data_IF_955380768852
#
_entry.id   IF_955380768852
#
_cell.length_a   1.000
_cell.length_b   1.000
_cell.length_c   1.000
_cell.angle_alpha   90.00
_cell.angle_beta   90.00
_cell.angle_gamma   90.00
#
_symmetry.space_group_name_H-M   'P 1'
#
loop_
_entity.id
_entity.type
_entity.pdbx_description
1 polymer ?
#
# COMPACT_ATOMS: atom_id res chain seq x y z
N UNK A 1 29.26 -7.88 -2.74
CA UNK A 1 28.61 -8.84 -3.19
C UNK A 1 27.25 -8.04 -3.75
N UNK A 2 26.28 -8.31 -4.68
CA UNK A 2 25.17 -7.82 -4.81
C UNK A 2 24.54 -7.65 -3.91
N UNK A 3 23.65 -6.98 -3.48
CA UNK A 3 22.74 -6.72 -2.00
C UNK A 3 21.99 -8.37 -2.37
N UNK A 4 21.34 -8.29 -3.41
CA UNK A 4 20.32 -9.41 -4.22
C UNK A 4 21.00 -10.98 -3.53
N UNK A 5 21.88 -11.12 -3.77
CA UNK A 5 22.78 -12.50 -3.86
C UNK A 5 22.92 -12.66 -2.03
N UNK A 6 23.69 -11.68 -1.19
CA UNK A 6 24.27 -12.16 0.02
C UNK A 6 22.84 -12.22 0.74
N UNK A 7 21.22 -11.60 0.34
CA UNK A 7 20.28 -11.86 1.16
C UNK A 7 19.81 -13.26 0.55
N UNK A 8 19.84 -13.65 -0.74
CA UNK A 8 19.51 -15.08 -1.27
C UNK A 8 20.08 -16.02 -0.13
N UNK A 9 21.79 -15.59 -0.25
CA UNK A 9 22.42 -16.73 0.51
C UNK A 9 22.00 -17.26 1.93
N UNK A 10 21.41 -15.94 2.63
CA UNK A 10 21.21 -15.52 4.44
C UNK A 10 19.60 -16.44 3.72
N UNK A 11 18.78 -16.21 3.09
CA UNK A 11 17.55 -16.45 3.02
C UNK A 11 17.67 -18.70 3.24
N UNK A 12 18.69 -18.87 2.04
CA UNK A 12 19.35 -20.32 1.94
C UNK A 12 20.06 -20.93 2.93
N UNK A 13 20.02 -19.92 3.92
CA UNK A 13 20.74 -20.79 5.30
C UNK A 13 20.11 -20.65 6.17
N UNK A 14 18.76 -19.87 6.31
CA UNK A 14 17.45 -19.83 7.01
C UNK A 14 16.79 -20.77 6.85
N UNK A 15 16.57 -21.49 5.54
CA UNK A 15 15.70 -22.45 5.45
C UNK A 15 16.49 -23.73 6.09
N UNK A 16 17.94 -24.22 5.97
CA UNK A 16 17.74 -25.21 6.72
C UNK A 16 18.10 -24.99 8.21
N UNK A 17 17.97 -24.09 8.91
CA UNK A 17 17.68 -23.84 10.35
C UNK A 17 16.99 -23.75 10.91
N UNK A 18 16.18 -23.09 10.37
CA UNK A 18 14.61 -22.35 11.10
C UNK A 18 13.47 -23.28 11.56
N UNK A 19 13.55 -24.72 11.28
CA UNK A 19 12.96 -25.76 12.10
C UNK A 19 13.64 -26.36 13.71
N UNK A 20 14.96 -25.70 13.36
CA UNK A 20 15.44 -26.38 15.24
C UNK A 20 15.17 -24.85 16.11
N UNK A 21 14.49 -24.22 15.34
CA UNK A 21 13.84 -22.44 16.04
C UNK A 21 12.38 -22.49 16.55
N UNK A 22 12.04 -23.66 16.03
CA UNK A 22 10.27 -24.11 15.70
C UNK A 22 10.35 -25.15 16.63
N UNK A 23 8.71 -25.16 17.04
CA UNK A 23 8.21 -26.52 17.88
C UNK A 23 7.98 -27.41 17.05
N UNK A 24 8.14 -28.92 17.49
CA UNK A 24 7.74 -29.69 16.69
C UNK A 24 6.76 -29.94 16.24
N UNK A 25 5.51 -29.01 15.93
CA UNK A 25 4.54 -29.33 15.49
C UNK A 25 4.88 -28.67 14.09
N UNK A 26 6.36 -27.79 13.68
CA UNK A 26 6.69 -27.13 12.17
C UNK A 26 7.78 -28.37 11.67
N UNK A 27 7.67 -29.34 12.45
CA UNK A 27 8.87 -30.25 11.42
C UNK A 27 8.22 -30.90 10.11
N UNK A 28 7.37 -30.59 10.27
CA UNK A 28 6.93 -31.59 8.25
C UNK A 28 6.43 -30.19 7.37
N UNK A 29 6.79 -29.06 8.38
CA UNK A 29 6.97 -27.55 6.87
C UNK A 29 8.29 -28.09 5.96
N UNK A 30 8.19 -27.35 4.78
CA UNK A 30 8.48 -27.31 3.72
C UNK A 30 9.44 -25.73 3.46
N UNK A 31 10.21 -25.26 3.76
CA UNK A 31 10.85 -24.05 3.53
C UNK A 31 11.69 -23.79 2.41
N UNK A 32 10.82 -22.94 0.77
CA UNK A 32 11.70 -22.84 0.05
C UNK A 32 12.14 -21.34 -0.26
N UNK A 33 13.46 -21.16 -1.22
CA UNK A 33 13.38 -19.43 -1.02
C UNK A 33 12.68 -19.00 -2.37
N UNK A 34 12.26 -18.43 -2.50
CA UNK A 34 11.26 -17.51 -3.19
C UNK A 34 11.49 -15.95 -3.44
N UNK A 35 11.72 -15.33 -4.40
CA UNK A 35 12.15 -14.15 -5.17
C UNK A 35 10.66 -13.64 -5.63
N UNK A 36 10.17 -12.29 -4.54
CA UNK A 36 8.20 -12.09 -5.16
C UNK A 36 8.94 -10.51 -5.87
N UNK A 37 7.71 -10.35 -6.78
CA UNK A 37 8.02 -9.18 -7.41
C UNK A 37 7.19 -7.96 -6.39
N UNK A 38 7.73 -7.11 -5.35
CA UNK A 38 6.88 -6.34 -5.25
C UNK A 38 6.57 -4.84 -6.10
N UNK A 39 5.66 -4.32 -5.36
CA UNK A 39 5.42 -2.90 -6.40
C UNK A 39 6.68 -2.07 -6.43
N UNK A 40 6.34 -1.64 -7.80
CA UNK A 40 7.56 -0.59 -8.82
C UNK A 40 8.64 -1.53 -9.06
N UNK A 41 8.46 -2.71 -9.24
CA UNK A 41 9.40 -3.61 -9.87
C UNK A 41 10.65 -4.14 -8.37
N UNK A 42 10.36 -3.73 -7.53
CA UNK A 42 11.53 -4.00 -6.59
C UNK A 42 11.40 -5.76 -7.01
N UNK A 43 12.07 -6.53 -6.17
CA UNK A 43 12.17 -7.71 -6.01
C UNK A 43 12.59 -8.24 -4.49
N UNK A 44 11.94 -8.79 -3.53
CA UNK A 44 11.97 -9.47 -2.58
C UNK A 44 12.24 -10.42 -2.70
N UNK A 45 13.55 -11.27 -1.69
CA UNK A 45 13.43 -13.03 -1.50
C UNK A 45 13.27 -12.76 -0.29
N UNK A 46 12.16 -13.95 -0.51
CA UNK A 46 11.81 -14.67 0.83
C UNK A 46 11.89 -15.89 1.57
N UNK A 47 11.41 -16.89 2.46
CA UNK A 47 11.21 -17.96 2.34
C UNK A 47 9.72 -18.45 2.59
N UNK A 48 9.26 -19.05 1.49
CA UNK A 48 7.98 -19.70 1.21
C UNK A 48 7.38 -21.07 2.71
N UNK A 49 6.95 -20.88 3.06
CA UNK A 49 6.65 -21.77 4.26
C UNK A 49 5.21 -22.50 3.60
N UNK A 50 5.81 -24.07 3.24
CA UNK A 50 4.76 -24.87 2.90
C UNK A 50 4.27 -25.84 3.85
N UNK A 51 2.88 -25.75 4.63
CA UNK A 51 2.64 -26.69 5.39
C UNK A 51 1.63 -27.43 4.75
N UNK A 52 1.57 -28.92 5.15
CA UNK A 52 0.53 -29.66 4.72
C UNK A 52 -0.51 -29.82 5.35
N UNK A 53 -1.23 -29.34 3.95
CA UNK A 53 -2.74 -29.17 4.32
C UNK A 53 -3.63 -27.73 4.28
N UNK A 54 -2.46 -26.74 4.10
CA UNK A 54 -2.80 -25.74 3.93
C UNK A 54 -2.95 -24.96 2.56
N UNK A 55 -3.71 -24.35 2.33
CA UNK A 55 -3.76 -23.95 0.99
C UNK A 55 -3.52 -22.47 0.34
N UNK A 56 -2.77 -21.97 1.53
CA UNK A 56 -1.44 -20.20 1.29
C UNK A 56 -0.49 -20.87 1.67
N UNK A 57 0.57 -20.87 0.82
CA UNK A 57 1.63 -20.32 1.79
C UNK A 57 2.21 -19.10 2.14
N UNK A 58 2.37 -18.87 3.38
CA UNK A 58 3.11 -17.45 3.65
C UNK A 58 4.76 -17.12 2.79
N UNK A 59 4.78 -15.66 3.02
CA UNK A 59 6.29 -15.99 2.41
C UNK A 59 6.82 -14.82 3.52
N UNK A 60 7.81 -15.23 4.20
CA UNK A 60 8.85 -14.22 4.65
C UNK A 60 9.66 -13.23 4.34
N UNK A 61 9.94 -12.06 4.15
CA UNK A 61 11.08 -11.73 3.25
C UNK A 61 12.45 -11.00 4.46
N UNK A 62 13.23 -11.48 3.76
CA UNK A 62 14.59 -11.64 4.09
C UNK A 62 15.37 -10.15 4.26
N UNK A 63 14.98 -9.41 3.61
CA UNK A 63 16.05 -8.30 3.75
C UNK A 63 15.62 -7.67 4.67
N UNK A 64 14.51 -7.62 5.92
CA UNK A 64 15.02 -6.79 7.11
C UNK A 64 15.54 -7.55 8.19
N UNK A 65 15.73 -8.61 8.23
CA UNK A 65 16.69 -9.49 8.82
C UNK A 65 17.76 -9.13 8.24
N UNK A 66 17.91 -9.57 7.22
CA UNK A 66 19.40 -9.40 6.44
C UNK A 66 19.72 -7.45 6.97
N UNK A 67 18.98 -6.76 7.29
CA UNK A 67 19.66 -5.18 7.37
C UNK A 67 19.71 -5.59 9.15
N UNK A 68 19.52 -6.39 9.98
CA UNK A 68 19.82 -6.16 10.94
C UNK A 68 21.26 -7.11 11.15
N UNK A 69 21.26 -7.82 10.63
CA UNK A 69 22.63 -8.50 10.71
C UNK A 69 24.27 -7.60 10.17
N UNK A 70 23.59 -6.75 9.29
CA UNK A 70 24.31 -5.85 8.37
C UNK A 70 24.48 -4.68 9.81
N UNK A 71 23.79 -4.33 10.59
CA UNK A 71 23.66 -3.50 11.97
C UNK A 71 24.48 -4.38 13.17
N UNK A 72 25.32 -5.99 13.15
CA UNK A 72 25.78 -6.37 14.01
C UNK A 72 24.72 -6.73 15.06
N UNK A 73 23.03 -7.60 14.56
CA UNK A 73 22.89 -8.46 15.98
C UNK A 73 23.28 -9.71 15.73
N UNK A 74 23.43 -9.93 16.44
CA UNK A 74 23.50 -11.84 16.56
C UNK A 74 22.75 -12.71 16.32
N UNK A 75 23.00 -13.69 15.05
CA UNK A 75 22.20 -14.79 14.28
C UNK A 75 21.49 -15.59 15.08
N UNK A 76 21.88 -15.75 16.48
CA UNK A 76 20.56 -16.47 17.36
C UNK A 76 19.53 -15.46 17.67
N UNK A 77 19.40 -14.56 18.07
CA UNK A 77 18.21 -13.40 17.92
C UNK A 77 17.58 -12.56 16.89
N UNK A 78 18.00 -13.00 15.94
CA UNK A 78 17.45 -12.79 14.33
C UNK A 78 17.15 -14.18 14.16
N UNK A 79 17.42 -15.48 14.32
CA UNK A 79 16.84 -16.46 13.88
C UNK A 79 15.36 -17.04 14.62
N UNK A 80 15.50 -16.51 16.08
CA UNK A 80 14.50 -16.56 17.30
C UNK A 80 13.16 -15.44 16.64
N UNK A 81 13.68 -14.15 15.99
CA UNK A 81 12.48 -13.46 15.82
C UNK A 81 11.93 -14.04 14.30
N UNK A 82 12.89 -14.75 13.37
CA UNK A 82 12.34 -15.47 11.94
C UNK A 82 11.41 -16.55 12.42
N UNK A 83 11.81 -17.02 13.49
CA UNK A 83 11.03 -18.10 13.58
C UNK A 83 9.54 -17.63 14.35
N UNK A 84 9.75 -16.79 15.45
CA UNK A 84 8.45 -16.10 16.10
C UNK A 84 7.38 -15.50 14.65
N UNK A 85 8.05 -14.51 13.81
CA UNK A 85 7.43 -14.28 12.44
C UNK A 85 7.15 -15.21 11.71
N UNK A 86 7.35 -16.86 11.44
CA UNK A 86 6.84 -18.22 10.90
C UNK A 86 5.80 -18.39 11.52
N UNK A 87 6.13 -18.50 13.00
CA UNK A 87 4.85 -19.10 13.82
C UNK A 87 3.73 -18.08 13.51
N UNK A 88 3.88 -16.83 13.72
CA UNK A 88 2.65 -15.91 13.49
C UNK A 88 2.03 -16.05 11.95
N UNK A 89 2.79 -16.35 10.56
CA UNK A 89 2.36 -16.18 9.93
C UNK A 89 1.21 -17.66 9.68
N UNK A 90 2.30 -18.73 10.44
CA UNK A 90 1.47 -20.31 10.03
C UNK A 90 0.21 -20.59 10.41
N UNK A 91 0.23 -19.57 11.82
CA UNK A 91 -0.84 -19.42 12.63
C UNK A 91 -2.64 -19.13 12.25
N UNK A 92 -2.09 -18.63 11.26
CA UNK A 92 -3.04 -18.21 10.20
C UNK A 92 -3.54 -19.32 9.44
N UNK A 93 -4.32 -20.07 10.42
CA UNK A 93 -4.89 -21.95 9.95
C UNK A 93 -6.45 -21.83 9.68
N UNK A 94 -7.10 -20.69 10.38
CA UNK A 94 -8.76 -20.16 9.65
C UNK A 94 -8.31 -18.96 8.71
N UNK A 95 -8.19 -18.88 7.51
CA UNK A 95 -9.09 -18.43 6.82
C UNK A 95 -10.27 -18.69 6.72
N UNK A 96 -11.28 -18.03 6.75
CA UNK A 96 -13.10 -18.63 7.04
C UNK A 96 -13.12 -20.15 5.82
N UNK A 97 -13.24 -21.31 6.46
CA UNK A 97 -13.31 -22.59 5.72
C UNK A 97 -13.87 -22.47 4.41
N UNK A 98 -14.64 -21.32 4.51
CA UNK A 98 -15.33 -21.01 3.15
C UNK A 98 -14.70 -20.14 2.06
N UNK A 99 -13.40 -19.99 2.55
CA UNK A 99 -12.99 -18.76 1.34
C UNK A 99 -11.84 -19.59 0.29
N UNK A 100 -12.94 -19.42 -0.49
CA UNK A 100 -12.45 -20.27 -1.71
C UNK A 100 -12.25 -19.27 -2.78
N UNK A 101 -10.93 -18.37 -3.22
CA UNK A 101 -10.50 -17.16 -3.89
C UNK A 101 -11.06 -17.52 -5.65
N UNK A 102 -11.01 -18.87 -6.17
CA UNK A 102 -12.03 -19.21 -7.36
C UNK A 102 -13.26 -18.95 -7.34
N UNK A 103 -14.39 -18.58 -6.63
CA UNK A 103 -15.28 -18.62 -6.19
C UNK A 103 -15.70 -16.63 -6.02
N UNK A 104 -16.25 -16.25 -6.46
CA UNK A 104 -16.68 -14.55 -6.73
C UNK A 104 -17.35 -14.57 -5.37
N UNK A 105 -18.83 -15.46 -5.12
CA UNK A 105 -19.33 -15.04 -3.77
C UNK A 105 -18.94 -15.14 -2.81
N UNK A 106 -17.69 -15.77 -2.75
CA UNK A 106 -16.88 -16.36 -1.11
C UNK A 106 -15.79 -14.85 -1.22
N UNK A 107 -15.43 -14.37 -2.22
CA UNK A 107 -14.61 -13.47 -1.75
C UNK A 107 -15.11 -11.89 -2.20
N UNK A 108 -15.93 -11.31 -2.43
CA UNK A 108 -16.52 -10.48 -3.18
C UNK A 108 -16.57 -9.32 -1.83
N UNK A 109 -16.79 -9.44 -0.77
CA UNK A 109 -17.06 -8.61 0.34
C UNK A 109 -15.37 -8.49 0.69
N UNK A 110 -14.93 -8.91 0.63
CA UNK A 110 -13.15 -8.67 0.31
C UNK A 110 -12.63 -7.71 -0.34
N UNK A 111 -13.13 -7.56 -1.60
CA UNK A 111 -12.76 -6.63 -2.48
C UNK A 111 -12.43 -5.35 -2.03
N UNK A 112 -11.13 -4.65 -2.75
CA UNK A 112 -11.13 -3.24 -2.46
C UNK A 112 -10.14 -3.02 -3.37
N UNK A 113 -9.67 -1.71 -3.62
CA UNK A 113 -9.17 -1.25 -4.56
C UNK A 113 -7.17 -0.55 -3.84
N UNK A 114 -6.26 -0.72 -4.84
CA UNK A 114 -5.07 -0.03 -5.08
C UNK A 114 -4.78 0.78 -5.79
N UNK A 115 -4.08 2.10 -5.34
CA UNK A 115 -3.73 2.60 -6.58
C UNK A 115 -2.17 2.77 -6.67
N UNK A 116 -1.74 2.32 -7.86
CA UNK A 116 -0.02 1.98 -7.74
C UNK A 116 0.24 2.94 -9.36
N UNK A 117 1.56 3.36 -9.13
CA UNK A 117 2.30 4.00 -10.78
C UNK A 117 1.73 3.00 -12.00
N UNK A 118 1.38 3.78 -12.95
CA UNK A 118 1.60 2.73 -14.16
C UNK A 118 2.76 2.22 -14.95
N UNK A 119 3.91 3.37 -14.78
CA UNK A 119 4.75 2.76 -15.72
C UNK A 119 5.81 1.93 -14.78
N UNK A 120 5.72 2.41 -13.32
CA UNK A 120 7.04 1.18 -12.92
C UNK A 120 6.08 0.32 -12.52
N UNK A 121 5.00 -0.53 -12.81
CA UNK A 121 4.36 -1.85 -12.58
C UNK A 121 3.68 -2.03 -13.91
N UNK A 122 4.31 -1.54 -15.28
CA UNK A 122 3.71 -2.05 -16.22
C UNK A 122 4.17 -3.65 -16.34
N UNK A 123 4.72 -4.36 -15.97
CA UNK A 123 5.35 -5.88 -15.98
C UNK A 123 4.14 -6.34 -15.00
N UNK A 124 4.15 -6.16 -14.34
CA UNK A 124 2.92 -7.11 -13.09
C UNK A 124 1.25 -6.31 -13.71
N UNK A 125 1.36 -5.24 -14.12
CA UNK A 125 0.09 -4.90 -14.92
C UNK A 125 -0.58 -5.70 -16.13
N UNK A 126 0.61 -6.11 -16.85
CA UNK A 126 0.33 -7.18 -18.26
C UNK A 126 -0.73 -8.14 -17.74
N UNK A 127 -0.73 -8.53 -16.07
CA UNK A 127 -1.45 -9.62 -15.34
C UNK A 127 -2.52 -9.64 -15.21
N UNK A 128 -2.47 -8.27 -14.21
CA UNK A 128 -3.79 -7.27 -13.78
C UNK A 128 -4.73 -6.66 -14.09
N UNK A 129 -5.77 -6.63 -14.32
CA UNK A 129 -7.03 -5.84 -14.39
C UNK A 129 -6.89 -4.57 -14.09
N UNK A 130 -6.76 -3.46 -14.81
CA UNK A 130 -6.44 -1.99 -14.17
C UNK A 130 -7.44 -1.25 -15.00
N UNK A 131 -7.79 0.15 -13.93
CA UNK A 131 -8.50 1.14 -14.78
C UNK A 131 -7.16 2.33 -14.65
N UNK A 132 -6.95 2.98 -15.59
CA UNK A 132 -6.13 4.12 -16.36
C UNK A 132 -6.73 5.07 -14.97
N UNK A 133 -6.09 6.20 -14.24
CA UNK A 133 -5.73 6.99 -13.86
C UNK A 133 -4.38 8.34 -13.85
N UNK A 134 -4.95 8.87 -15.04
CA UNK A 134 -3.30 9.84 -15.31
C UNK A 134 -2.45 9.21 -15.59
N UNK A 135 -1.17 9.01 -14.55
CA UNK A 135 0.24 8.13 -14.82
C UNK A 135 -0.09 6.82 -13.83
N UNK A 136 -1.23 6.57 -12.90
CA UNK A 136 -1.91 6.08 -12.28
C UNK A 136 -2.79 4.66 -12.87
N UNK A 137 -2.93 3.53 -12.12
CA UNK A 137 -3.73 2.19 -12.37
C UNK A 137 -4.24 2.49 -11.03
N UNK A 138 -5.90 1.80 -11.02
CA UNK A 138 -6.17 1.55 -10.20
C UNK A 138 -6.22 0.12 -10.50
N UNK A 139 -6.03 -0.93 -9.35
CA UNK A 139 -6.15 -1.90 -9.18
C UNK A 139 -6.98 -2.85 -8.20
N UNK A 140 -7.84 -4.04 -8.99
CA UNK A 140 -8.44 -4.58 -7.52
C UNK A 140 -7.82 -5.99 -6.56
N UNK A 141 -7.78 -5.94 -5.20
CA UNK A 141 -7.09 -7.02 -4.24
C UNK A 141 -8.21 -7.48 -3.55
N UNK A 142 -8.19 -8.94 -2.87
CA UNK A 142 -8.68 -9.36 -1.89
C UNK A 142 -8.08 -9.18 -0.83
N UNK A 143 -8.47 -8.27 0.42
CA UNK A 143 -7.93 -8.16 1.70
C UNK A 143 -8.76 -8.62 2.69
N UNK A 144 -8.50 -9.45 3.13
CA UNK A 144 -9.09 -10.04 4.19
C UNK A 144 -8.35 -10.39 5.82
N UNK A 145 -8.87 -10.30 7.13
CA UNK A 145 -8.22 -10.20 8.40
C UNK A 145 -7.26 -11.47 8.71
N UNK A 146 -5.85 -11.00 8.90
CA UNK A 146 -4.96 -11.79 9.59
C UNK A 146 -5.64 -12.71 10.77
N UNK A 147 -6.06 -14.17 10.85
CA UNK A 147 -6.72 -14.96 11.89
C UNK A 147 -5.83 -14.89 13.19
N UNK A 148 -4.92 -14.11 13.38
CA UNK A 148 -4.46 -13.65 14.70
C UNK A 148 -4.55 -12.16 15.08
N UNK A 149 -5.41 -11.45 14.44
CA UNK A 149 -6.40 -10.25 14.86
C UNK A 149 -5.15 -9.49 14.26
N UNK A 150 -4.03 -9.18 13.95
CA UNK A 150 -2.99 -8.83 13.38
C UNK A 150 -2.33 -8.46 12.14
N UNK A 151 -2.34 -7.71 11.78
CA UNK A 151 -2.41 -7.31 10.01
C UNK A 151 -3.18 -7.78 9.20
N UNK A 152 -3.38 -7.78 7.98
CA UNK A 152 -4.28 -7.84 6.54
C UNK A 152 -3.23 -8.66 5.68
N UNK A 153 -4.33 -9.92 5.39
CA UNK A 153 -3.54 -10.95 4.33
C UNK A 153 -4.41 -10.06 2.93
N UNK A 154 -2.97 -10.32 2.24
CA UNK A 154 -4.03 -9.38 0.69
C UNK A 154 -3.35 -10.33 -0.36
N UNK A 155 -4.53 -10.63 -1.38
CA UNK A 155 -3.99 -10.57 -2.85
C UNK A 155 -4.01 -9.98 -3.94
N UNK A 156 -3.64 -9.99 -5.19
CA UNK A 156 -3.87 -9.34 -6.04
C UNK A 156 -5.23 -9.73 -6.96
N UNK A 157 -6.07 -9.34 -7.74
CA UNK A 157 -7.01 -9.90 -8.56
C UNK A 157 -6.35 -9.77 -10.12
N UNK A 158 -6.49 -11.37 -10.42
CA UNK A 158 -5.72 -11.03 -12.09
C UNK A 158 -6.38 -11.54 -12.65
N UNK A 159 -5.93 -11.87 -14.35
CA UNK A 159 -7.04 -11.81 -15.34
C UNK A 159 -7.30 -13.49 -15.25
N UNK A 160 -6.38 -14.08 -14.30
CA UNK A 160 -6.72 -15.85 -14.23
C UNK A 160 -8.35 -15.53 -13.05
N UNK A 161 -8.34 -15.38 -12.15
CA UNK A 161 -8.92 -15.16 -10.86
C UNK A 161 -10.40 -14.44 -11.82
N UNK A 162 -10.35 -13.58 -12.35
CA UNK A 162 -10.72 -12.57 -12.87
C UNK A 162 -11.91 -13.56 -14.07
N UNK A 163 -11.34 -14.58 -14.84
CA UNK A 163 -11.89 -15.46 -15.46
C UNK A 163 -12.48 -16.65 -15.34
N UNK A 164 -12.25 -16.93 -13.49
CA UNK A 164 -13.07 -18.12 -13.20
C UNK A 164 -14.22 -17.68 -12.49
N UNK A 165 -14.28 -16.33 -12.11
CA UNK A 165 -15.67 -15.84 -11.86
C UNK A 165 -16.92 -15.52 -12.27
N UNK A 166 -17.05 -15.67 -13.47
CA UNK A 166 -17.77 -15.46 -14.42
C UNK A 166 -18.72 -13.94 -14.60
N UNK A 167 -17.92 -13.03 -13.82
CA UNK A 167 -18.48 -12.10 -13.28
C UNK A 167 -17.80 -10.94 -14.29
N UNK A 168 -18.29 -9.89 -15.06
CA UNK A 168 -17.76 -8.82 -15.31
C UNK A 168 -17.02 -7.74 -14.93
N UNK A 169 -15.95 -7.50 -15.58
CA UNK A 169 -14.87 -6.74 -14.74
C UNK A 169 -15.00 -5.70 -14.12
N UNK A 170 -16.43 -4.56 -14.73
CA UNK A 170 -16.99 -3.67 -14.15
C UNK A 170 -17.57 -4.01 -12.94
N UNK A 171 -18.45 -5.08 -12.61
CA UNK A 171 -19.25 -5.33 -11.39
C UNK A 171 -17.81 -5.59 -10.60
N UNK A 172 -16.77 -6.17 -10.65
CA UNK A 172 -16.09 -6.53 -9.69
C UNK A 172 -15.69 -4.98 -9.39
N UNK A 173 -14.78 -3.97 -10.06
CA UNK A 173 -14.58 -2.94 -9.55
C UNK A 173 -15.12 -2.10 -8.80
N UNK A 174 -16.54 -2.15 -9.61
CA UNK A 174 -17.92 -1.26 -8.58
C UNK A 174 -18.25 -2.23 -7.23
N UNK A 175 -18.20 -3.37 -6.76
CA UNK A 175 -17.94 -4.00 -5.96
C UNK A 175 -16.72 -3.40 -4.70
N UNK A 176 -15.74 -3.61 -5.47
CA UNK A 176 -14.13 -3.06 -5.05
C UNK A 176 -14.05 -1.82 -4.13
N UNK A 177 -14.85 -0.57 -4.78
CA UNK A 177 -15.14 0.98 -4.62
C UNK A 177 -16.15 1.04 -3.67
N UNK A 178 -16.94 0.02 -3.65
CA UNK A 178 -18.47 0.18 -2.97
C UNK A 178 -17.56 -0.56 -1.34
N UNK A 179 -17.06 -1.42 -1.26
CA UNK A 179 -16.17 -2.26 -0.10
C UNK A 179 -15.38 -1.40 0.27
N UNK A 180 -14.45 -0.86 -0.43
CA UNK A 180 -13.55 0.03 0.20
C UNK A 180 -13.68 1.10 0.62
N UNK A 181 -14.79 2.09 0.26
CA UNK A 181 -15.54 3.43 0.57
C UNK A 181 -16.13 2.62 2.02
N UNK A 182 -16.96 2.09 2.44
CA UNK A 182 -17.46 1.06 3.53
C UNK A 182 -16.45 0.70 4.89
N UNK A 183 -15.29 0.28 4.18
CA UNK A 183 -14.85 -0.51 5.03
C UNK A 183 -13.92 0.32 5.70
N UNK A 184 -13.21 1.15 4.24
CA UNK A 184 -11.39 2.24 4.51
C UNK A 184 -12.11 3.66 4.44
N UNK A 185 -13.21 4.40 4.70
CA UNK A 185 -13.65 5.33 4.93
C UNK A 185 -12.41 6.49 4.49
N UNK A 186 -12.45 7.34 3.45
CA UNK A 186 -11.39 8.37 3.72
C UNK A 186 -11.46 9.05 4.55
N UNK A 187 -10.33 9.56 5.25
CA UNK A 187 -10.06 10.73 6.20
C UNK A 187 -8.80 11.86 5.86
N UNK A 188 -9.31 12.98 6.44
CA UNK A 188 -8.49 14.22 5.97
C UNK A 188 -8.19 14.59 7.57
N UNK A 189 -7.42 14.43 7.96
CA UNK A 189 -6.26 14.90 9.19
C UNK A 189 -4.93 16.48 9.04
N UNK A 190 -5.42 17.07 9.87
CA UNK A 190 -4.25 18.44 9.97
C UNK A 190 -2.83 17.46 9.93
N UNK A 191 -2.01 17.92 9.90
CA UNK A 191 -0.63 17.64 10.09
C UNK A 191 -0.66 17.64 11.96
N UNK A 192 -0.61 18.76 12.51
CA UNK A 192 -0.24 18.17 14.14
C UNK A 192 -1.16 17.36 14.63
N UNK A 193 -2.54 17.38 13.95
CA UNK A 193 -3.39 16.09 14.47
C UNK A 193 -2.77 14.66 14.94
N UNK A 194 -1.87 14.54 12.98
CA UNK A 194 -0.89 13.33 13.17
C UNK A 194 -0.17 13.39 13.38
N UNK A 195 0.77 14.63 13.45
CA UNK A 195 1.98 14.70 14.92
C UNK A 195 1.16 14.23 16.57
N UNK A 196 0.50 14.59 16.94
CA UNK A 196 -0.20 14.59 17.97
C UNK A 196 -1.00 13.07 18.37
N UNK A 197 -1.19 12.58 16.92
CA UNK A 197 -1.41 10.65 17.13
C UNK A 197 -0.03 9.98 17.04
N UNK A 198 1.16 10.36 16.42
CA UNK A 198 2.15 9.79 16.35
C UNK A 198 3.11 9.73 18.23
N UNK A 199 2.14 10.59 19.00
CA UNK A 199 3.18 11.13 20.06
C UNK A 199 2.92 9.58 20.95
N UNK A 200 1.85 9.24 20.72
CA UNK A 200 1.43 7.85 21.43
C UNK A 200 0.84 8.65 22.72
N UNK A 201 0.19 10.04 22.98
CA UNK A 201 -1.04 10.04 23.97
C UNK A 201 -2.47 10.00 23.26
N UNK A 202 -2.63 9.39 24.03
CA UNK A 202 -4.70 9.86 24.23
C UNK A 202 -4.98 10.95 23.20
N UNK A 203 -5.45 10.94 22.17
CA UNK A 203 -5.48 12.03 21.22
C UNK A 203 -6.90 11.90 20.32
N UNK A 204 -8.11 12.61 20.45
CA UNK A 204 -9.44 12.35 19.32
C UNK A 204 -9.02 13.18 17.94
N UNK A 205 -8.34 12.05 17.53
CA UNK A 205 -8.43 12.69 15.72
C UNK A 205 -9.91 12.96 15.13
N UNK A 206 -9.89 14.13 14.51
CA UNK A 206 -11.02 14.46 13.82
C UNK A 206 -10.81 14.88 12.53
N UNK A 207 -11.91 13.83 11.92
CA UNK A 207 -11.73 13.92 10.60
C UNK A 207 -12.37 15.20 10.17
N UNK A 208 -11.89 15.46 9.14
CA UNK A 208 -12.02 16.93 8.38
C UNK A 208 -12.90 17.37 7.50
N UNK A 209 -13.11 15.66 7.11
CA UNK A 209 -14.12 15.18 5.56
C UNK A 209 -15.59 15.16 6.53
N UNK A 210 -15.92 14.91 7.27
CA UNK A 210 -16.61 14.24 8.05
C UNK A 210 -17.22 15.66 9.20
N UNK A 211 -16.93 17.15 9.34
CA UNK A 211 -17.10 17.92 10.06
C UNK A 211 -18.64 18.71 9.82
N UNK A 212 -19.50 19.58 10.83
CA UNK A 212 -20.30 19.43 10.73
C UNK A 212 -20.79 20.89 10.47
N UNK A 213 -22.04 21.03 9.79
CA UNK A 213 -21.78 22.44 9.43
C UNK A 213 -21.56 24.18 9.96
N UNK A 214 -20.64 24.85 9.82
CA UNK A 214 -20.18 25.59 11.09
C UNK A 214 -18.91 25.65 11.93
N UNK A 215 -18.47 24.25 11.78
CA UNK A 215 -17.14 24.04 12.35
C UNK A 215 -16.02 24.55 11.92
N UNK A 216 -14.86 25.15 12.09
CA UNK A 216 -14.09 25.87 11.58
C UNK A 216 -13.07 24.84 11.35
N UNK A 217 -12.45 24.50 10.00
CA UNK A 217 -11.32 23.92 9.72
C UNK A 217 -10.14 24.82 9.70
N UNK A 218 -9.27 24.07 10.13
CA UNK A 218 -7.57 24.72 10.81
C UNK A 218 -7.40 24.99 9.28
N UNK A 219 -7.47 26.56 9.12
CA UNK A 219 -6.92 26.54 7.45
C UNK A 219 -6.20 26.93 7.12
N UNK A 220 -4.75 26.84 8.05
CA UNK A 220 -3.28 27.16 8.06
C UNK A 220 -1.97 26.23 8.38
N UNK A 221 -2.04 25.32 6.99
CA UNK A 221 -1.30 24.22 7.31
C UNK A 221 -1.66 23.14 6.10
N UNK A 222 -0.69 22.32 5.63
CA UNK A 222 -0.84 20.92 5.13
C UNK A 222 -1.24 19.75 5.77
N UNK A 223 -2.39 19.09 5.29
CA UNK A 223 -3.04 17.90 5.66
C UNK A 223 -2.94 16.89 5.09
N UNK A 224 -3.01 15.58 5.60
CA UNK A 224 -2.98 14.02 5.49
C UNK A 224 -4.41 13.47 5.11
N UNK A 225 -4.24 12.85 3.67
CA UNK A 225 -5.10 12.68 3.29
C UNK A 225 -4.84 10.95 3.25
N UNK A 226 -5.62 10.19 3.82
CA UNK A 226 -5.63 8.57 3.31
C UNK A 226 -6.83 8.10 3.80
N UNK A 227 -6.73 6.62 4.01
CA UNK A 227 -8.02 5.94 4.77
C UNK A 227 -7.78 5.58 6.05
N UNK A 228 -9.37 5.32 6.97
CA UNK A 228 -8.84 5.04 8.13
C UNK A 228 -8.25 3.75 8.59
N UNK A 229 -7.69 2.62 7.58
CA UNK A 229 -6.98 2.09 7.64
C UNK A 229 -5.63 2.21 7.95
N UNK A 230 -5.11 3.40 6.94
CA UNK A 230 -3.67 3.83 6.70
C UNK A 230 -3.08 2.81 6.18
N UNK A 231 -3.86 1.71 5.38
CA UNK A 231 -2.75 0.57 4.05
C UNK A 231 -3.61 0.81 2.95
N UNK A 232 -2.47 1.25 2.27
CA UNK A 232 -2.77 1.67 0.51
C UNK A 232 -3.64 2.99 0.94
N UNK A 233 -3.79 4.06 1.69
CA UNK A 233 -4.92 4.60 1.75
C UNK A 233 -4.60 5.93 0.59
N UNK A 234 -3.91 6.15 -0.29
CA UNK A 234 -4.00 7.16 -1.56
C UNK A 234 -5.00 6.33 -2.14
N UNK A 235 -5.41 4.97 -2.35
CA UNK A 235 -6.55 4.78 -2.78
C UNK A 235 -7.91 5.44 -3.18
N UNK A 236 -7.83 6.05 -2.23
CA UNK A 236 -8.71 7.21 -1.80
C UNK A 236 -9.40 7.88 -3.26
N UNK A 237 -7.72 7.93 -3.73
CA UNK A 237 -8.19 9.50 -4.73
C UNK A 237 -9.03 8.97 -5.97
N UNK A 238 -9.05 6.95 -6.05
CA UNK A 238 -10.36 6.19 -6.67
C UNK A 238 -11.76 6.72 -6.52
N UNK A 239 -11.71 7.17 -4.94
CA UNK A 239 -13.55 6.67 -4.75
C UNK A 239 -14.20 7.32 -5.34
N UNK A 240 -15.37 7.33 -5.27
CA UNK A 240 -16.54 8.40 -5.40
C UNK A 240 -16.75 9.11 -4.45
N UNK A 241 -16.91 10.61 -5.15
CA UNK A 241 -17.41 11.83 -4.28
C UNK A 241 -16.05 12.61 -3.33
N UNK A 242 -15.05 12.05 -3.51
CA UNK A 242 -13.81 12.56 -2.91
C UNK A 242 -13.54 14.07 -3.25
N UNK A 243 -13.76 14.02 -4.87
CA UNK A 243 -13.55 15.81 -5.03
C UNK A 243 -14.70 16.82 -4.45
N UNK A 244 -15.92 16.19 -4.45
CA UNK A 244 -16.86 17.03 -3.78
C UNK A 244 -16.35 17.23 -2.34
N UNK A 245 -15.90 16.36 -1.78
CA UNK A 245 -15.65 16.74 0.05
C UNK A 245 -14.57 17.24 -0.04
N UNK A 246 -13.60 17.16 -0.83
CA UNK A 246 -12.11 18.24 -0.81
C UNK A 246 -12.66 19.26 -1.10
N UNK A 247 -13.71 20.23 -2.17
CA UNK A 247 -14.03 21.12 -2.56
C UNK A 247 -14.86 21.71 -1.38
N UNK A 248 -15.67 20.73 -0.41
CA UNK A 248 -16.55 21.62 0.79
C UNK A 248 -15.06 21.87 1.70
N UNK A 249 -14.01 20.92 1.58
CA UNK A 249 -13.65 21.80 2.82
C UNK A 249 -12.20 22.81 2.21
N UNK A 250 -11.66 22.42 0.90
CA UNK A 250 -11.40 23.17 0.08
C UNK A 250 -11.77 24.02 -1.27
N UNK A 251 -12.90 25.00 -1.21
CA UNK A 251 -13.58 25.45 -1.60
C UNK A 251 -12.65 26.15 -3.02
N UNK A 252 -11.21 26.86 -2.92
CA UNK A 252 -10.35 27.44 -3.72
C UNK A 252 -9.79 26.34 -4.74
N UNK A 253 -9.79 25.40 -3.79
CA UNK A 253 -8.98 24.23 -4.44
C UNK A 253 -7.79 24.07 -3.46
N UNK A 254 -7.14 22.72 -3.85
CA UNK A 254 -5.80 21.88 -3.14
C UNK A 254 -5.13 21.16 -4.12
N UNK A 255 -3.62 21.29 -3.91
CA UNK A 255 -2.88 20.58 -4.15
C UNK A 255 -2.79 18.95 -3.90
N UNK A 256 -2.54 18.07 -4.59
CA UNK A 256 -2.67 16.38 -4.10
C UNK A 256 -1.24 15.77 -4.43
N UNK A 257 -0.36 15.61 -3.06
CA UNK A 257 1.38 15.65 -3.72
C UNK A 257 1.33 14.19 -2.89
N UNK A 258 1.51 12.84 -3.80
CA UNK A 258 2.18 11.74 -3.17
C UNK A 258 2.77 11.66 -1.88
N UNK A 259 3.00 11.35 -1.00
CA UNK A 259 3.80 10.78 0.39
C UNK A 259 4.07 9.35 0.11
N UNK A 260 3.54 8.79 -0.19
CA UNK A 260 3.70 7.17 -0.57
C UNK A 260 1.94 6.28 -1.07
N UNK A 261 2.25 5.36 -1.71
CA UNK A 261 1.03 3.92 -1.23
C UNK A 261 0.26 4.65 -0.08
N UNK A 262 0.21 5.02 0.91
CA UNK A 262 -0.74 5.13 1.50
C UNK A 262 -1.23 6.33 2.35
N UNK A 263 -0.67 7.06 1.69
CA UNK A 263 -1.34 8.71 1.85
C UNK A 263 -0.61 9.65 0.78
N UNK A 264 -1.64 10.97 0.80
CA UNK A 264 -1.55 12.01 0.17
C UNK A 264 -1.49 12.61 0.92
N UNK A 265 -0.27 13.88 0.94
CA UNK A 265 -0.57 15.40 1.24
C UNK A 265 -1.22 16.36 0.53
N UNK A 266 -1.93 17.10 1.07
CA UNK A 266 -3.02 17.98 0.67
C UNK A 266 -2.56 19.54 1.40
N UNK A 267 -2.28 20.29 -0.16
CA UNK A 267 -1.91 21.91 0.21
C UNK A 267 -2.87 22.64 -0.12
N UNK A 268 -3.73 23.16 0.46
CA UNK A 268 -4.59 24.31 -0.02
C UNK A 268 -3.75 25.27 -0.88
N UNK A 269 -4.57 25.60 -1.71
CA UNK A 269 -4.07 26.64 -3.09
C UNK A 269 -3.98 28.08 -2.30
N UNK A 270 -4.56 28.71 -1.05
CA UNK A 270 -4.37 29.71 -0.26
C UNK A 270 -2.83 30.18 0.44
N UNK A 271 -2.23 29.00 0.40
CA UNK A 271 -0.77 28.49 0.89
C UNK A 271 -0.06 29.35 -0.25
N UNK A 272 -0.13 29.84 -1.37
CA UNK A 272 0.34 30.31 -2.56
C UNK A 272 1.57 29.55 -2.51
N UNK A 273 1.73 28.35 -2.25
CA UNK A 273 3.15 27.61 -2.38
C UNK A 273 2.77 27.40 -4.71
N UNK A 274 4.22 27.62 -4.84
CA UNK A 274 4.02 27.49 -6.39
C UNK A 274 4.09 25.49 -6.92
N UNK A 275 3.43 25.36 -7.66
CA UNK A 275 3.49 23.69 -8.21
C UNK A 275 4.54 23.17 -8.25
N UNK A 276 5.74 23.95 -9.07
CA UNK A 276 7.28 23.74 -9.50
C UNK A 276 7.59 23.08 -7.65
N UNK A 277 7.48 24.36 -6.46
CA UNK A 277 8.49 23.77 -5.39
C UNK A 277 7.94 22.40 -5.07
N UNK A 278 6.02 22.44 -4.99
CA UNK A 278 6.03 21.06 -4.66
C UNK A 278 6.19 19.74 -5.28
N UNK A 279 6.40 19.99 -6.79
CA UNK A 279 7.16 18.98 -7.52
C UNK A 279 8.14 18.66 -6.88
N UNK A 280 9.20 19.83 -6.84
CA UNK A 280 10.33 19.72 -6.21
C UNK A 280 10.48 18.87 -4.86
N UNK A 281 9.52 19.25 -3.59
CA UNK A 281 9.37 18.26 -2.54
C UNK A 281 9.09 16.93 -2.70
N UNK A 282 8.18 16.72 -3.71
CA UNK A 282 8.00 15.36 -3.76
C UNK A 282 9.22 14.29 -4.49
N UNK A 283 9.86 14.99 -5.07
CA UNK A 283 11.03 14.25 -5.99
C UNK A 283 11.90 14.20 -4.87
N UNK A 284 12.18 15.28 -4.06
CA UNK A 284 13.22 15.09 -2.95
C UNK A 284 12.63 13.61 -1.74
N UNK A 285 11.78 13.84 -1.25
CA UNK A 285 11.08 12.88 -0.36
C UNK A 285 11.02 11.50 -1.12
N UNK A 286 11.04 11.31 -2.28
CA UNK A 286 10.70 10.13 -2.99
C UNK A 286 12.02 9.59 -3.03
N UNK A 287 13.16 10.46 -3.00
CA UNK A 287 14.57 10.08 -2.92
C UNK A 287 15.03 9.38 -1.95
N UNK A 288 15.10 10.25 -0.60
CA UNK A 288 15.42 10.54 0.38
C UNK A 288 14.57 9.27 1.67
N UNK A 289 13.57 9.31 1.53
CA UNK A 289 12.44 9.19 2.76
C UNK A 289 11.98 7.86 2.11
N UNK A 290 11.07 7.50 1.33
CA UNK A 290 10.45 6.77 1.05
C UNK A 290 10.50 5.43 0.93
N UNK A 291 10.50 4.20 0.69
CA UNK A 291 11.02 2.79 0.16
C UNK A 291 10.42 2.81 -1.43
N UNK A 292 11.25 2.26 -1.80
CA UNK A 292 11.13 2.23 -3.24
C UNK A 292 9.96 1.62 -3.75
N UNK A 293 9.41 0.74 -3.07
CA UNK A 293 8.15 -0.27 -3.36
C UNK A 293 6.69 0.58 -3.02
N UNK A 294 7.17 1.87 -1.99
CA UNK A 294 6.13 2.82 -1.65
C UNK A 294 5.74 3.66 -2.51
N UNK A 295 7.08 4.30 -3.24
CA UNK A 295 6.46 5.16 -4.15
C UNK A 295 5.31 5.25 -5.12
N UNK A 296 4.97 6.11 -4.91
CA UNK A 296 3.00 6.35 -5.55
C UNK A 296 3.36 7.27 -7.30
N UNK A 297 4.00 8.33 -6.85
CA UNK A 297 4.76 9.44 -7.92
C UNK A 297 5.20 10.40 -8.13
N UNK A 298 6.26 11.09 -8.96
CA UNK A 298 7.07 12.28 -8.72
C UNK A 298 6.02 13.29 -9.11
N UNK A 299 4.68 12.93 -9.14
CA UNK A 299 3.67 14.20 -9.50
C UNK A 299 3.02 15.03 -8.38
N UNK A 300 2.44 16.39 -9.12
CA UNK A 300 1.32 16.83 -8.45
C UNK A 300 0.57 16.32 -9.06
N UNK A 301 -0.44 16.39 -7.91
CA UNK A 301 -2.08 16.24 -8.88
C UNK A 301 -3.19 17.52 -8.15
N UNK A 302 -4.28 17.74 -9.21
CA UNK A 302 -5.21 18.50 -8.47
C UNK A 302 -6.48 17.96 -9.09
N UNK A 303 -7.60 18.08 -8.24
CA UNK A 303 -9.12 18.11 -9.51
C UNK A 303 -9.67 18.91 -10.11
N UNK A 304 -9.71 18.10 -11.52
CA UNK A 304 -10.40 19.63 -12.46
C UNK A 304 -11.64 19.49 -12.25
N UNK A 305 -12.06 20.79 -11.93
CA UNK A 305 -13.31 20.99 -11.69
C UNK A 305 -14.26 20.79 -12.49
N UNK A 306 -13.93 21.51 -13.77
CA UNK A 306 -15.42 20.75 -14.80
C UNK A 306 -15.14 19.88 -15.24
N UNK A 307 -14.12 18.84 -15.30
CA UNK A 307 -14.30 17.28 -15.82
C UNK A 307 -14.61 16.15 -14.75
N UNK A 308 -14.29 16.89 -13.28
CA UNK A 308 -14.80 16.02 -12.21
C UNK A 308 -13.55 14.88 -12.40
N UNK A 309 -12.44 14.87 -12.50
CA UNK A 309 -11.56 14.10 -12.07
C UNK A 309 -10.28 14.43 -12.13
N UNK A 310 -8.93 13.58 -11.48
CA UNK A 310 -7.81 13.83 -11.20
C UNK A 310 -6.99 14.52 -12.50
N UNK A 311 -6.30 15.35 -12.57
CA UNK A 311 -5.10 15.49 -13.14
C UNK A 311 -3.97 16.14 -12.98
N UNK A 312 -2.90 15.19 -13.69
CA UNK A 312 -1.58 15.72 -12.99
C UNK A 312 -1.21 17.36 -12.88
N UNK A 313 -0.76 18.10 -12.37
CA UNK A 313 -0.25 19.50 -12.48
C UNK A 313 0.83 19.78 -13.34
N UNK A 314 1.16 20.34 -14.45
CA UNK A 314 1.87 20.03 -15.39
C UNK A 314 3.24 21.40 -15.11
N UNK A 315 3.20 22.13 -14.24
CA UNK A 315 3.91 23.05 -13.86
C UNK A 315 5.06 22.62 -12.67
N UNK A 316 4.01 21.60 -11.60
CA UNK A 316 5.33 20.58 -11.19
C UNK A 316 6.06 19.54 -11.70
N UNK A 317 5.96 19.31 -13.05
CA UNK A 317 6.64 18.23 -13.84
C UNK A 317 8.14 18.87 -14.21
N UNK A 318 9.40 18.61 -13.65
CA UNK A 318 10.67 19.46 -13.92
C UNK A 318 10.91 18.69 -15.86
N UNK A 319 10.81 20.00 -16.17
CA UNK A 319 11.33 19.36 -17.71
C UNK A 319 12.58 19.48 -17.85
N UNK A 320 13.03 17.76 -18.17
CA UNK A 320 13.97 17.35 -18.46
C UNK A 320 15.31 18.62 -18.85
N UNK A 321 16.17 19.26 -18.63
CA UNK A 321 17.07 19.87 -19.40
C UNK A 321 17.69 19.45 -20.58
N UNK A 322 16.94 19.88 -21.02
CA UNK A 322 17.39 19.61 -22.77
C UNK A 322 18.91 20.25 -22.49
N UNK A 323 19.88 18.87 -22.25
CA UNK A 323 21.65 19.11 -22.25
C UNK A 323 21.64 20.38 -23.86
N UNK A 324 22.12 21.22 -23.71
CA UNK A 324 22.41 22.15 -24.83
C UNK A 324 24.14 21.36 -24.88
N UNK A 325 23.98 21.21 -26.51
CA UNK A 325 24.89 20.01 -27.54
C UNK A 325 26.20 20.92 -27.88
#
# INVERSE_FOLDING_TARGET
>A
MNSTVAVRAFAEGVTQQIKDYLPEDYQNMQCEVSEQQKNNGVVMTGIVLNMPGQKIAPVVYMEPFYDQIRKGEPMDQIMNRIADVCRQSLSVRELPESLDFADYDSVKDYLTVQVINTKTNQRMLSGVPHKEMEDLSVICRIEFPSPTGEGTGSIKVTHELMSQWEVRPQEVYQQALENAVKNSPPVLMSMDDVLMEMSGLPFETKNLLQMEEGEEIPKEGMYVLSNQTKLNGASVLAYPNLQEQLESVFPQGCYLLPSSLHEMIVVPKEMTVSPKELGEMVREVNKTEVARDEILSDRVYEFDKEKRRLRQVPESIEKAKEMER
#
